data_IF_950383040664
#
_entry.id   IF_950383040664
#
_cell.length_a   1.000
_cell.length_b   1.000
_cell.length_c   1.000
_cell.angle_alpha   90.00
_cell.angle_beta   90.00
_cell.angle_gamma   90.00
#
_symmetry.space_group_name_H-M   'P 1'
#
loop_
_entity.id
_entity.type
_entity.pdbx_description
1 polymer ?
#
# COMPACT_ATOMS: atom_id res chain seq x y z
N UNK A 1 39.95 15.52 -31.57
CA UNK A 1 39.42 15.84 -32.75
C UNK A 1 37.56 16.54 -32.54
N UNK A 2 37.50 17.90 -32.08
CA UNK A 2 37.26 18.86 -32.79
C UNK A 2 35.99 19.02 -33.48
N UNK A 3 35.09 20.27 -32.85
CA UNK A 3 34.39 21.39 -33.24
C UNK A 3 33.07 21.00 -33.61
N UNK A 4 32.05 21.90 -33.44
CA UNK A 4 31.41 23.55 -32.90
C UNK A 4 30.35 23.71 -32.53
N UNK A 5 30.18 23.95 -31.07
CA UNK A 5 29.52 25.48 -31.01
C UNK A 5 28.49 25.75 -32.52
N UNK A 6 27.09 26.21 -31.87
CA UNK A 6 26.95 27.46 -32.64
C UNK A 6 25.61 28.20 -31.83
N UNK A 7 25.72 29.11 -30.61
CA UNK A 7 25.12 29.72 -30.14
C UNK A 7 23.65 30.52 -30.98
N UNK A 8 22.29 30.89 -30.54
CA UNK A 8 21.58 31.63 -31.06
C UNK A 8 20.40 32.34 -29.88
N UNK A 9 20.99 33.51 -29.75
CA UNK A 9 20.55 34.29 -28.85
C UNK A 9 19.50 34.72 -29.84
N UNK A 10 18.39 34.93 -29.16
CA UNK A 10 17.05 35.86 -29.54
C UNK A 10 16.35 36.90 -28.68
N UNK A 11 16.99 38.17 -28.33
CA UNK A 11 16.22 39.01 -27.29
C UNK A 11 14.72 39.25 -27.77
N UNK A 12 13.86 39.36 -27.50
CA UNK A 12 12.44 39.71 -27.66
C UNK A 12 12.04 41.09 -26.23
N UNK A 13 11.99 42.24 -26.82
CA UNK A 13 11.83 43.25 -26.45
C UNK A 13 10.43 43.82 -25.33
N UNK A 14 10.74 44.06 -23.88
CA UNK A 14 9.35 44.79 -23.28
C UNK A 14 8.89 45.71 -23.99
N UNK A 15 7.32 45.93 -24.02
CA UNK A 15 6.17 46.48 -23.93
C UNK A 15 5.51 46.66 -22.85
N UNK A 16 6.03 47.85 -22.03
CA UNK A 16 5.30 48.63 -20.98
C UNK A 16 4.00 49.31 -21.92
N UNK A 17 2.92 49.30 -21.10
CA UNK A 17 1.45 49.43 -20.90
C UNK A 17 0.91 50.59 -19.63
N UNK A 18 1.21 51.59 -19.71
CA UNK A 18 0.48 52.09 -18.14
C UNK A 18 -0.98 52.86 -18.42
N UNK A 19 -1.88 52.21 -17.98
CA UNK A 19 -3.02 52.63 -17.94
C UNK A 19 -3.22 53.13 -16.93
N UNK A 20 -3.78 54.47 -16.60
CA UNK A 20 -4.01 55.65 -15.04
C UNK A 20 -5.72 55.27 -14.71
N UNK A 21 -5.84 55.07 -13.24
CA UNK A 21 -7.24 55.61 -13.17
C UNK A 21 -7.87 56.62 -13.08
N UNK A 22 -9.12 56.68 -13.72
CA UNK A 22 -9.97 57.44 -14.25
C UNK A 22 -10.88 57.75 -12.80
N UNK A 23 -10.63 59.56 -12.07
CA UNK A 23 -11.13 60.10 -10.87
C UNK A 23 -12.78 59.62 -11.14
N UNK A 24 -13.32 59.96 -9.73
CA UNK A 24 -15.04 59.87 -9.62
C UNK A 24 -15.41 60.48 -9.12
N UNK A 25 -16.17 61.87 -9.42
CA UNK A 25 -16.58 62.81 -8.99
C UNK A 25 -17.67 62.80 -7.64
N UNK A 26 -17.21 63.66 -6.74
CA UNK A 26 -17.83 63.72 -5.45
C UNK A 26 -19.38 64.45 -5.31
N UNK A 27 -19.91 64.12 -4.99
CA UNK A 27 -21.33 64.28 -4.57
C UNK A 27 -21.48 65.74 -3.65
N UNK A 28 -22.57 66.94 -4.06
CA UNK A 28 -22.70 67.84 -3.61
C UNK A 28 -23.95 67.84 -2.36
N UNK A 29 -23.29 68.67 -1.72
CA UNK A 29 -24.48 68.63 0.06
C UNK A 29 -25.58 69.35 -0.51
N UNK A 30 -26.89 68.62 -0.34
CA UNK A 30 -28.19 69.02 -0.38
C UNK A 30 -28.61 69.43 1.24
N UNK A 31 -28.55 70.75 1.20
CA UNK A 31 -29.32 71.43 2.51
C UNK A 31 -30.54 70.69 3.34
N UNK A 32 -30.55 70.57 4.08
CA UNK A 32 -31.99 70.15 5.36
C UNK A 32 -32.74 70.98 5.86
N UNK A 33 -34.11 70.97 5.56
CA UNK A 33 -35.20 71.57 6.23
C UNK A 33 -35.15 71.47 7.86
N UNK A 34 -35.41 72.55 8.55
CA UNK A 34 -35.48 72.09 10.29
C UNK A 34 -36.96 71.48 10.44
N UNK A 35 -37.07 71.02 11.25
CA UNK A 35 -38.55 70.07 11.91
C UNK A 35 -38.32 70.83 13.18
N UNK A 36 -39.83 70.72 13.69
CA UNK A 36 -39.87 71.05 15.39
C UNK A 36 -39.77 69.94 16.29
N UNK A 37 -39.68 70.09 17.67
CA UNK A 37 -39.50 69.00 18.24
C UNK A 37 -40.60 68.28 18.79
N UNK A 38 -40.54 67.17 18.61
CA UNK A 38 -41.76 66.05 18.64
C UNK A 38 -40.82 65.56 19.78
N UNK A 39 -42.25 65.29 20.85
CA UNK A 39 -42.07 64.46 22.18
C UNK A 39 -41.51 62.91 22.35
N UNK A 40 -40.93 62.81 23.47
CA UNK A 40 -39.88 61.83 23.88
C UNK A 40 -40.59 60.46 24.32
N UNK A 41 -40.24 59.16 23.82
CA UNK A 41 -41.53 58.28 23.63
C UNK A 41 -40.82 57.66 24.98
N UNK A 42 -41.76 56.79 26.05
CA UNK A 42 -40.98 56.01 27.20
C UNK A 42 -40.90 55.21 26.85
N UNK A 43 -39.30 54.69 27.34
CA UNK A 43 -38.88 53.84 26.91
C UNK A 43 -38.83 52.59 28.03
N UNK A 44 -39.64 51.24 27.15
CA UNK A 44 -40.28 49.90 27.69
C UNK A 44 -38.67 49.56 28.13
N UNK A 45 -38.47 48.59 28.96
CA UNK A 45 -36.97 47.82 29.34
C UNK A 45 -37.02 46.93 28.39
N UNK A 46 -35.08 47.49 28.04
CA UNK A 46 -34.87 46.20 26.70
C UNK A 46 -34.24 45.36 27.79
N UNK A 47 -34.87 43.88 27.15
CA UNK A 47 -34.03 43.10 27.34
C UNK A 47 -32.99 42.79 27.39
N UNK A 48 -32.03 42.32 27.59
CA UNK A 48 -30.73 42.47 27.56
C UNK A 48 -30.14 41.53 26.95
N UNK A 49 -29.41 41.28 25.66
CA UNK A 49 -29.26 39.88 24.63
C UNK A 49 -28.78 39.29 25.72
N UNK A 50 -28.93 37.94 25.16
CA UNK A 50 -28.63 36.79 25.67
C UNK A 50 -27.81 35.56 25.42
N UNK A 51 -26.83 36.29 25.98
CA UNK A 51 -25.09 35.46 25.12
C UNK A 51 -25.58 34.04 24.28
N UNK A 52 -25.19 34.57 23.19
CA UNK A 52 -25.28 33.01 22.84
C UNK A 52 -24.76 31.81 23.98
N UNK A 53 -24.63 30.48 23.61
CA UNK A 53 -24.54 29.72 24.69
C UNK A 53 -22.87 29.32 23.86
N UNK A 54 -22.10 28.81 24.61
CA UNK A 54 -20.72 28.71 24.39
C UNK A 54 -20.52 27.45 23.68
N UNK A 55 -19.52 26.91 22.76
CA UNK A 55 -19.38 26.26 21.36
C UNK A 55 -19.29 25.31 22.87
N UNK A 56 -19.70 24.11 22.80
CA UNK A 56 -19.73 22.85 23.42
C UNK A 56 -18.52 21.89 23.47
N UNK A 57 -17.42 22.00 24.25
CA UNK A 57 -16.15 21.91 23.58
C UNK A 57 -16.66 19.69 23.24
N UNK A 58 -16.04 19.69 21.82
CA UNK A 58 -16.16 18.17 21.42
C UNK A 58 -15.11 17.66 22.63
N UNK A 59 -15.64 16.77 22.82
CA UNK A 59 -14.98 15.36 23.80
C UNK A 59 -13.85 15.26 22.84
N UNK A 60 -12.69 15.22 23.41
CA UNK A 60 -11.21 15.32 23.31
C UNK A 60 -11.33 13.47 22.17
N UNK A 61 -11.16 13.46 21.20
CA UNK A 61 -10.54 11.68 20.75
C UNK A 61 -9.98 10.71 21.95
N UNK A 62 -10.70 9.60 22.21
CA UNK A 62 -9.82 8.70 23.02
C UNK A 62 -8.61 8.27 22.38
N UNK A 63 -7.42 8.27 23.19
CA UNK A 63 -6.16 7.64 22.50
C UNK A 63 -6.45 6.25 22.15
N UNK A 64 -5.90 5.94 21.27
CA UNK A 64 -5.44 4.66 20.32
C UNK A 64 -5.14 4.18 20.84
N UNK A 65 -5.00 2.81 21.77
CA UNK A 65 -4.08 2.10 22.33
C UNK A 65 -4.22 0.25 21.46
N UNK A 66 -2.80 0.19 21.14
CA UNK A 66 -2.46 -1.15 20.31
C UNK A 66 -1.38 -2.08 20.27
N UNK A 67 -1.15 -3.57 20.68
CA UNK A 67 -0.45 -3.77 20.65
C UNK A 67 0.32 -4.09 19.22
N UNK A 68 1.40 -3.68 19.18
CA UNK A 68 2.13 -4.31 17.56
C UNK A 68 2.37 -5.55 17.11
N UNK A 69 3.05 -6.06 16.15
CA UNK A 69 2.91 -7.65 15.59
C UNK A 69 4.77 -7.93 16.71
N UNK A 70 5.95 -7.10 17.05
CA UNK A 70 6.34 -7.33 18.09
C UNK A 70 6.56 -7.92 19.23
N UNK A 71 5.24 -7.04 20.14
CA UNK A 71 4.38 -6.93 21.29
C UNK A 71 4.53 -5.96 21.91
N UNK A 72 4.73 -4.48 21.40
CA UNK A 72 5.40 -3.79 22.19
C UNK A 72 3.67 -2.97 22.28
N UNK A 73 3.25 -2.08 23.26
CA UNK A 73 2.21 -1.52 23.22
C UNK A 73 2.47 0.26 22.76
N UNK A 74 1.61 0.60 22.00
CA UNK A 74 1.84 1.84 21.06
C UNK A 74 0.65 2.44 21.28
N UNK A 75 1.08 3.40 21.32
CA UNK A 75 -0.09 4.74 21.63
C UNK A 75 -0.24 5.76 21.15
N UNK A 76 -1.03 6.25 20.47
CA UNK A 76 -1.51 7.40 19.77
C UNK A 76 -2.64 8.56 20.18
N UNK A 77 -2.10 9.35 20.01
CA UNK A 77 -3.68 10.40 21.18
C UNK A 77 -4.50 10.66 20.10
N UNK A 78 -4.62 10.58 18.55
CA UNK A 78 -5.35 10.98 17.74
C UNK A 78 -5.22 9.67 16.59
N UNK A 79 -6.41 9.56 15.66
CA UNK A 79 -5.64 8.83 14.62
C UNK A 79 -4.43 9.67 13.67
N UNK A 80 -3.35 8.74 13.12
CA UNK A 80 -2.32 9.32 12.35
C UNK A 80 -2.63 9.95 11.15
N UNK A 81 -1.80 11.82 11.27
CA UNK A 81 -1.97 12.10 9.80
C UNK A 81 -0.93 12.84 9.31
N UNK A 82 0.20 12.48 9.56
CA UNK A 82 1.23 11.97 8.99
C UNK A 82 2.27 10.51 8.96
N UNK A 83 2.10 10.31 7.94
CA UNK A 83 2.49 8.45 8.49
C UNK A 83 3.44 7.98 7.08
N UNK A 84 4.31 7.50 7.53
CA UNK A 84 6.26 6.66 6.19
C UNK A 84 5.69 5.56 6.63
N UNK A 85 5.10 5.07 5.42
CA UNK A 85 5.36 3.86 5.06
C UNK A 85 6.34 3.24 4.70
N UNK A 86 7.13 2.27 5.18
CA UNK A 86 8.20 1.65 4.98
C UNK A 86 8.09 -0.07 4.65
N UNK A 87 6.99 -0.41 3.70
CA UNK A 87 6.53 -1.41 3.30
C UNK A 87 5.47 -1.13 2.17
N UNK A 88 5.84 -2.04 1.10
CA UNK A 88 5.16 -1.92 0.20
C UNK A 88 3.31 -2.42 0.11
N UNK A 89 3.28 -3.75 0.89
CA UNK A 89 2.02 -4.19 1.50
C UNK A 89 0.92 -2.87 2.17
N UNK A 90 1.93 -2.30 2.92
CA UNK A 90 1.27 -1.39 3.97
C UNK A 90 0.94 -0.24 3.41
N UNK A 91 2.28 0.80 2.16
CA UNK A 91 1.70 1.75 1.37
C UNK A 91 0.30 1.08 0.79
N UNK A 92 0.03 -0.13 -0.23
CA UNK A 92 -0.97 -0.69 -0.19
C UNK A 92 -2.59 -0.59 0.56
N UNK A 93 -2.35 -0.62 2.12
CA UNK A 93 -3.60 -1.04 2.38
C UNK A 93 -3.68 0.51 2.99
N UNK A 94 -2.85 1.69 3.28
CA UNK A 94 -3.20 3.00 3.46
C UNK A 94 -3.93 3.61 2.23
N UNK A 95 -3.63 3.25 0.91
CA UNK A 95 -4.49 4.04 0.03
C UNK A 95 -6.04 3.11 -0.20
N UNK A 96 -5.84 1.90 0.17
CA UNK A 96 -7.19 0.99 -0.35
C UNK A 96 -8.21 1.34 0.94
N UNK A 97 -7.73 1.92 1.99
CA UNK A 97 -8.49 2.34 3.27
C UNK A 97 -8.77 4.18 2.83
N UNK A 98 -8.57 4.47 1.62
CA UNK A 98 -8.16 6.00 1.33
C UNK A 98 -7.84 6.78 2.83
N UNK A 99 -6.68 6.22 3.08
CA UNK A 99 -5.73 7.38 3.89
C UNK A 99 -4.70 7.09 2.87
N UNK A 100 -4.39 8.01 1.85
CA UNK A 100 -3.20 8.17 1.01
C UNK A 100 -3.11 9.63 0.83
N UNK A 101 -3.96 10.74 1.47
CA UNK A 101 -3.14 11.76 1.77
C UNK A 101 -3.09 11.98 2.85
N UNK A 102 -2.61 10.72 4.39
CA UNK A 102 -1.78 10.74 5.58
C UNK A 102 -0.73 9.98 4.97
N UNK A 103 -0.01 9.84 3.95
CA UNK A 103 0.76 9.19 3.60
C UNK A 103 2.21 10.18 3.10
N UNK A 104 3.31 11.02 3.96
CA UNK A 104 4.35 11.70 3.92
C UNK A 104 5.32 11.13 3.38
N UNK A 105 5.62 10.03 3.62
CA UNK A 105 6.51 9.43 2.94
C UNK A 105 6.78 7.59 2.85
N UNK A 106 6.83 7.61 1.63
CA UNK A 106 6.99 5.33 1.15
C UNK A 106 8.61 4.98 0.94
N UNK A 107 9.16 4.07 1.34
CA UNK A 107 10.21 3.01 0.61
C UNK A 107 9.67 3.45 -1.17
N UNK A 108 11.10 2.92 -1.62
CA UNK A 108 10.72 3.06 -3.26
C UNK A 108 10.01 2.46 -4.28
N UNK A 109 9.86 0.46 -3.48
CA UNK A 109 9.24 -0.14 -4.21
C UNK A 109 7.59 -0.08 -4.02
N UNK A 110 7.25 1.16 -2.92
CA UNK A 110 5.91 1.35 -3.07
C UNK A 110 5.11 2.21 -4.02
N UNK A 111 5.11 1.32 -4.90
CA UNK A 111 4.57 2.09 -6.29
C UNK A 111 2.99 1.76 -6.67
N UNK A 112 2.13 1.01 -5.88
CA UNK A 112 1.00 0.89 -6.03
C UNK A 112 0.16 1.42 -5.07
N UNK A 113 -1.11 2.54 -5.15
CA UNK A 113 -1.40 1.77 -6.29
C UNK A 113 -0.51 3.17 -7.37
N UNK A 114 -0.71 3.66 -8.55
CA UNK A 114 -0.18 4.59 -9.45
C UNK A 114 -0.08 5.78 -8.35
N UNK A 115 -0.50 6.11 -7.49
CA UNK A 115 -0.83 7.79 -7.46
C UNK A 115 0.48 7.79 -6.13
N UNK A 116 0.18 6.34 -5.57
CA UNK A 116 1.83 5.87 -4.44
C UNK A 116 2.97 6.46 -4.73
N UNK A 117 2.94 7.09 -6.29
CA UNK A 117 4.17 7.26 -6.67
C UNK A 117 4.63 8.82 -6.89
N UNK A 118 3.65 9.38 -6.65
CA UNK A 118 4.12 10.48 -6.15
C UNK A 118 3.90 11.23 -4.71
N UNK A 119 3.91 10.38 -4.24
CA UNK A 119 4.65 10.56 -2.54
C UNK A 119 5.90 10.64 -2.25
N UNK A 120 6.74 11.34 -1.43
CA UNK A 120 8.11 11.22 -1.09
C UNK A 120 8.86 10.01 -0.81
N UNK A 121 9.89 9.71 -1.81
CA UNK A 121 10.35 8.23 -1.28
C UNK A 121 11.13 8.22 -0.52
N UNK A 122 12.07 7.73 0.97
CA UNK A 122 12.74 7.66 1.59
C UNK A 122 14.20 6.93 1.10
N UNK A 123 13.55 5.96 -0.12
CA UNK A 123 14.75 5.61 -0.71
C UNK A 123 14.31 4.01 -0.05
N UNK A 124 15.35 2.92 -0.48
CA UNK A 124 15.25 1.60 -0.27
C UNK A 124 15.36 1.39 1.48
N UNK A 125 14.85 -0.21 1.77
CA UNK A 125 14.55 -0.16 2.71
C UNK A 125 15.39 -1.79 3.14
N UNK A 126 15.83 -2.55 2.20
CA UNK A 126 16.87 -3.42 1.54
C UNK A 126 18.11 -3.53 2.32
N UNK A 127 18.72 -2.37 2.44
CA UNK A 127 19.67 -1.27 3.25
C UNK A 127 19.81 -1.12 4.22
N UNK A 128 20.34 -0.01 4.29
CA UNK A 128 20.25 0.84 5.66
C UNK A 128 18.99 1.75 5.83
N UNK A 129 18.04 2.11 6.45
CA UNK A 129 17.08 2.51 6.66
C UNK A 129 17.37 4.57 6.39
N UNK A 130 17.15 5.22 5.69
CA UNK A 130 17.54 6.42 5.66
C UNK A 130 16.61 7.43 6.66
N UNK A 131 16.56 6.92 7.85
CA UNK A 131 16.58 7.85 9.28
C UNK A 131 16.41 9.69 8.99
N UNK A 132 17.27 10.13 7.98
CA UNK A 132 17.31 11.58 8.00
C UNK A 132 16.06 11.94 6.99
N UNK A 133 15.81 11.19 6.32
CA UNK A 133 15.08 11.27 5.26
C UNK A 133 13.42 10.96 6.40
N UNK A 134 13.33 10.30 6.65
CA UNK A 134 12.20 9.92 7.77
C UNK A 134 11.80 10.54 8.73
N UNK A 135 12.81 11.69 9.54
CA UNK A 135 12.95 12.43 10.38
C UNK A 135 12.31 13.95 9.82
N UNK A 136 12.85 14.16 9.18
CA UNK A 136 12.58 15.61 8.26
C UNK A 136 10.89 15.48 7.50
N UNK A 137 10.37 14.43 7.35
CA UNK A 137 8.87 14.15 7.38
C UNK A 137 8.21 14.41 8.51
N UNK A 138 8.41 14.23 9.47
CA UNK A 138 8.27 14.38 10.81
C UNK A 138 6.58 13.86 10.99
N UNK A 139 6.62 12.59 10.55
CA UNK A 139 5.62 11.50 10.52
C UNK A 139 5.46 11.58 12.56
N UNK A 140 4.02 11.15 12.46
CA UNK A 140 3.30 11.15 13.92
C UNK A 140 2.97 9.68 14.36
N UNK A 141 3.22 8.73 12.75
CA UNK A 141 3.30 7.01 12.76
C UNK A 141 4.02 6.61 11.74
N UNK A 142 4.81 5.77 12.40
CA UNK A 142 5.35 4.94 10.78
C UNK A 142 5.01 3.42 11.44
N UNK A 143 4.79 2.97 9.70
CA UNK A 143 3.92 1.77 9.46
C UNK A 143 5.30 0.92 8.89
N UNK A 144 5.77 -0.15 9.92
CA UNK A 144 6.95 -1.24 9.23
C UNK A 144 5.74 -2.43 9.43
N UNK A 145 6.68 -3.53 8.63
CA UNK A 145 6.31 -4.87 8.32
C UNK A 145 7.47 -6.02 8.03
N UNK A 146 7.13 -7.30 8.46
CA UNK A 146 8.58 -8.77 8.46
C UNK A 146 9.53 -8.10 7.19
N UNK A 147 9.10 -7.25 6.35
CA UNK A 147 10.25 -6.78 5.77
C UNK A 147 11.37 -5.80 6.30
N UNK A 148 10.70 -5.35 7.36
CA UNK A 148 12.19 -4.63 8.26
C UNK A 148 12.42 -5.51 9.15
N UNK A 149 13.33 -5.49 9.36
CA UNK A 149 14.22 -5.82 10.59
C UNK A 149 13.84 -5.57 11.89
N UNK A 150 13.99 -6.26 12.59
CA UNK A 150 13.89 -5.76 14.48
C UNK A 150 14.68 -4.16 14.92
N UNK A 151 16.43 -4.72 14.16
CA UNK A 151 16.89 -3.33 14.27
C UNK A 151 16.83 -2.37 13.37
N UNK A 152 15.95 -2.09 12.03
CA UNK A 152 15.45 -0.94 11.66
C UNK A 152 14.67 -0.42 12.38
N UNK A 153 13.44 -0.78 12.94
CA UNK A 153 12.29 -0.86 14.14
C UNK A 153 13.21 -0.19 14.86
N UNK A 154 13.88 -0.91 15.95
CA UNK A 154 15.10 -0.12 17.30
C UNK A 154 15.45 1.23 16.45
N UNK A 155 15.86 1.23 15.62
CA UNK A 155 17.08 2.28 14.98
C UNK A 155 16.12 3.92 15.03
N UNK A 156 14.50 3.24 14.40
CA UNK A 156 13.79 4.31 14.25
C UNK A 156 13.09 4.71 16.09
N UNK A 157 13.04 3.64 16.91
CA UNK A 157 12.60 3.76 18.34
C UNK A 157 13.64 4.60 19.22
N UNK A 158 14.76 4.75 19.13
CA UNK A 158 16.23 5.21 19.58
C UNK A 158 15.79 6.92 19.23
N UNK A 159 15.41 6.80 18.14
CA UNK A 159 15.00 8.49 17.56
C UNK A 159 14.26 9.11 17.92
N UNK A 160 12.85 8.20 19.20
CA UNK A 160 11.26 8.46 19.54
C UNK A 160 10.66 8.98 18.38
N UNK A 161 10.77 8.19 17.33
CA UNK A 161 9.76 7.96 16.41
C UNK A 161 8.54 6.97 16.69
N UNK A 162 7.31 7.06 16.66
CA UNK A 162 6.51 5.85 17.17
C UNK A 162 6.36 5.34 15.71
N UNK A 163 6.56 4.24 16.10
CA UNK A 163 6.16 2.82 15.11
C UNK A 163 5.67 1.63 15.17
N UNK A 164 4.60 1.43 14.42
CA UNK A 164 3.60 0.03 14.10
C UNK A 164 4.27 -0.57 13.53
N UNK A 165 4.42 -2.18 14.23
CA UNK A 165 5.21 -2.85 12.99
C UNK A 165 3.81 -4.24 12.99
N UNK A 166 3.24 -4.54 11.77
CA UNK A 166 2.35 -4.86 11.03
C UNK A 166 3.08 -6.50 11.27
N UNK A 167 2.45 -7.65 11.43
CA UNK A 167 2.95 -9.25 10.96
C UNK A 167 2.56 -9.46 9.27
N UNK A 168 3.25 -10.60 9.15
CA UNK A 168 2.61 -11.00 7.79
C UNK A 168 1.17 -11.41 7.85
N UNK A 169 0.40 -11.98 7.73
CA UNK A 169 -0.45 -13.19 7.54
C UNK A 169 -0.27 -14.13 6.96
N UNK A 170 -0.58 -15.14 8.13
CA UNK A 170 -0.38 -16.27 7.89
C UNK A 170 -1.83 -17.20 7.65
N UNK A 171 -2.94 -16.04 7.62
CA UNK A 171 -4.18 -16.75 7.25
C UNK A 171 -4.88 -15.44 6.63
N UNK A 172 -5.94 -15.35 6.04
CA UNK A 172 -7.09 -14.20 5.42
C UNK A 172 -7.42 -13.82 6.46
N UNK A 173 -8.08 -14.54 7.70
CA UNK A 173 -8.48 -13.87 8.80
C UNK A 173 -7.05 -12.98 9.78
N UNK A 174 -6.02 -12.78 9.64
CA UNK A 174 -4.58 -11.69 9.84
C UNK A 174 -4.61 -10.91 8.82
N UNK A 175 -4.62 -10.81 7.28
CA UNK A 175 -5.02 -9.93 6.51
C UNK A 175 -6.99 -9.07 6.94
N UNK A 176 -7.25 -9.65 7.21
CA UNK A 176 -8.36 -8.67 7.71
C UNK A 176 -8.23 -7.73 9.18
N UNK A 177 -7.78 -8.41 10.30
CA UNK A 177 -7.05 -7.60 10.79
C UNK A 177 -6.06 -6.49 11.46
N UNK A 178 -5.30 -6.71 10.37
CA UNK A 178 -4.98 -6.30 9.86
C UNK A 178 -5.21 -4.44 9.33
N UNK A 179 -6.23 -5.16 8.11
CA UNK A 179 -6.79 -3.84 7.97
C UNK A 179 -7.67 -3.34 9.09
N UNK A 180 -7.78 -3.94 9.62
CA UNK A 180 -8.90 -3.42 11.04
C UNK A 180 -8.28 -2.19 11.73
N UNK A 181 -6.71 -3.14 11.98
CA UNK A 181 -5.77 -2.32 12.82
C UNK A 181 -5.54 -0.95 12.01
N UNK A 182 -5.13 -0.98 10.66
CA UNK A 182 -4.55 0.13 9.77
C UNK A 182 -5.73 1.15 9.88
N UNK A 183 -6.94 0.48 10.01
CA UNK A 183 -7.84 1.26 10.08
C UNK A 183 -8.55 2.22 11.06
N UNK A 184 -8.00 1.78 12.85
CA UNK A 184 -8.07 2.02 13.65
C UNK A 184 -7.11 3.32 14.02
N UNK A 185 -5.90 3.02 13.28
CA UNK A 185 -4.50 4.09 13.40
C UNK A 185 -4.93 5.15 12.34
N UNK A 186 -5.56 4.98 11.18
CA UNK A 186 -5.78 6.23 10.35
C UNK A 186 -7.00 7.09 10.96
N UNK A 187 -7.68 6.42 11.33
CA UNK A 187 -9.25 6.72 11.71
C UNK A 187 -10.16 6.68 10.36
N UNK A 188 -9.79 5.22 9.92
CA UNK A 188 -10.59 4.74 8.40
C UNK A 188 -11.50 3.45 9.08
N UNK A 189 -11.83 3.00 9.98
CA UNK A 189 -11.95 1.97 10.59
C UNK A 189 -13.91 1.46 10.13
N UNK A 190 -14.59 2.24 9.49
CA UNK A 190 -15.79 2.14 8.48
C UNK A 190 -15.35 1.51 7.22
N UNK A 191 -13.78 2.19 6.58
CA UNK A 191 -13.75 1.88 5.32
C UNK A 191 -13.07 0.52 5.34
N UNK A 192 -12.65 -0.06 6.44
CA UNK A 192 -11.48 -1.34 6.47
C UNK A 192 -12.71 -2.62 6.82
N UNK A 193 -13.78 -1.89 7.61
CA UNK A 193 -14.77 -2.75 7.64
C UNK A 193 -15.87 -3.52 6.00
N UNK A 194 -16.05 -2.26 5.32
CA UNK A 194 -16.23 -2.33 4.06
C UNK A 194 -15.69 -3.13 3.58
N UNK A 195 -13.98 -2.93 3.25
CA UNK A 195 -13.10 -3.76 2.52
C UNK A 195 -12.93 -4.83 2.66
N UNK A 196 -13.06 -5.34 4.12
CA UNK A 196 -12.89 -6.53 4.91
C UNK A 196 -14.10 -7.60 4.23
N UNK A 197 -15.39 -6.86 4.35
CA UNK A 197 -16.74 -7.62 3.98
C UNK A 197 -16.45 -7.93 2.36
N UNK A 198 -16.11 -6.94 1.64
CA UNK A 198 -16.11 -7.55 -0.05
C UNK A 198 -14.63 -8.76 -0.38
N UNK A 199 -13.67 -8.42 0.61
CA UNK A 199 -12.42 -9.48 0.63
C UNK A 199 -13.00 -10.52 0.94
N UNK A 200 -13.64 -10.41 2.14
CA UNK A 200 -14.47 -11.93 2.63
C UNK A 200 -15.19 -12.63 1.15
N UNK A 201 -16.54 -11.78 0.75
CA UNK A 201 -16.94 -12.51 -0.05
C UNK A 201 -16.48 -12.89 -1.47
N UNK A 202 -15.48 -12.04 -1.75
CA UNK A 202 -14.67 -12.74 -2.84
C UNK A 202 -13.83 -14.17 -2.14
N UNK A 203 -13.03 -14.30 -1.28
CA UNK A 203 -12.40 -15.56 -0.68
C UNK A 203 -13.41 -16.33 -0.70
N UNK A 204 -14.89 -15.95 -0.08
CA UNK A 204 -15.83 -17.12 0.05
C UNK A 204 -16.07 -18.01 -1.73
N UNK A 205 -16.15 -17.07 -2.63
CA UNK A 205 -16.33 -17.42 -4.02
C UNK A 205 -15.57 -18.20 -4.30
N UNK A 206 -14.12 -18.16 -4.25
CA UNK A 206 -12.91 -18.95 -4.59
C UNK A 206 -13.28 -19.97 -4.00
N UNK A 207 -13.16 -20.39 -2.94
CA UNK A 207 -13.76 -21.90 -1.60
C UNK A 207 -14.76 -22.53 -2.37
N UNK A 208 -15.89 -21.80 -2.63
CA UNK A 208 -17.02 -22.51 -2.69
C UNK A 208 -16.60 -22.94 -4.36
N UNK A 209 -16.07 -22.53 -5.34
CA UNK A 209 -15.73 -23.06 -6.84
C UNK A 209 -14.81 -24.24 -6.39
N UNK A 210 -13.86 -23.86 -5.68
CA UNK A 210 -12.66 -25.21 -5.42
C UNK A 210 -13.33 -25.80 -4.79
N UNK A 211 -14.58 -26.34 -3.66
CA UNK A 211 -15.19 -27.55 -3.64
C UNK A 211 -15.33 -28.60 -4.42
N UNK A 212 -15.92 -28.17 -6.28
CA UNK A 212 -15.77 -29.23 -6.81
C UNK A 212 -14.57 -29.53 -7.47
N UNK A 213 -12.93 -29.05 -7.05
CA UNK A 213 -11.66 -29.56 -8.02
C UNK A 213 -11.68 -30.71 -7.20
N UNK A 214 -11.32 -31.61 -8.31
CA UNK A 214 -11.30 -33.28 -7.88
C UNK A 214 -9.35 -33.46 -7.43
N UNK A 215 -8.75 -32.48 -7.90
CA UNK A 215 -6.96 -32.83 -7.69
C UNK A 215 -6.45 -31.62 -6.68
N UNK A 216 -5.57 -32.20 -6.91
CA UNK A 216 -4.78 -30.90 -6.13
C UNK A 216 -3.41 -30.86 -6.80
N UNK A 217 -2.92 -30.21 -8.06
CA UNK A 217 -1.84 -29.81 -8.95
C UNK A 217 -0.66 -29.43 -7.69
N UNK A 218 0.93 -30.10 -8.65
CA UNK A 218 2.01 -29.79 -7.59
C UNK A 218 2.53 -28.93 -8.19
N UNK A 219 2.55 -27.29 -7.51
CA UNK A 219 3.10 -26.23 -8.45
C UNK A 219 4.72 -25.77 -7.61
N UNK A 220 5.77 -25.59 -8.96
CA UNK A 220 6.79 -24.94 -8.81
C UNK A 220 6.89 -23.19 -8.73
N UNK A 221 6.74 -22.64 -7.54
CA UNK A 221 6.59 -21.25 -8.01
C UNK A 221 8.58 -20.84 -7.52
N UNK A 222 8.42 -20.47 -9.00
CA UNK A 222 9.93 -19.09 -9.26
C UNK A 222 9.62 -18.28 -8.79
N UNK A 223 10.37 -17.70 -7.51
CA UNK A 223 10.64 -16.54 -6.97
C UNK A 223 12.30 -15.72 -7.92
N UNK A 224 13.32 -16.27 -7.90
CA UNK A 224 14.58 -15.74 -8.80
C UNK A 224 15.44 -17.29 -9.44
N UNK A 225 15.91 -17.03 -10.48
CA UNK A 225 16.54 -18.03 -11.21
C UNK A 225 17.28 -17.21 -11.94
N UNK A 226 18.37 -16.42 -11.48
CA UNK A 226 19.53 -15.64 -11.89
C UNK A 226 20.40 -16.85 -11.50
N UNK A 227 20.37 -17.90 -10.99
CA UNK A 227 21.12 -19.00 -10.91
C UNK A 227 20.44 -20.13 -11.74
N UNK A 228 19.86 -20.68 -12.40
CA UNK A 228 18.94 -21.37 -13.06
C UNK A 228 19.12 -22.89 -12.72
N UNK A 229 20.35 -23.35 -11.99
CA UNK A 229 20.53 -24.30 -11.45
C UNK A 229 20.35 -24.80 -10.05
N UNK A 230 19.68 -23.74 -9.36
CA UNK A 230 19.22 -23.65 -7.75
C UNK A 230 18.05 -22.46 -7.71
N UNK A 231 17.23 -22.48 -8.88
CA UNK A 231 15.98 -21.45 -8.25
C UNK A 231 15.80 -21.26 -7.20
N UNK A 232 15.17 -20.14 -6.63
CA UNK A 232 14.71 -20.02 -5.42
C UNK A 232 13.47 -20.34 -5.80
N UNK A 233 12.44 -20.82 -4.65
CA UNK A 233 10.98 -20.69 -4.86
C UNK A 233 10.46 -20.68 -3.10
N UNK A 234 9.34 -20.72 -2.91
CA UNK A 234 8.75 -20.26 -1.91
C UNK A 234 8.42 -21.49 -0.58
N UNK A 235 9.08 -21.73 0.44
CA UNK A 235 9.25 -22.35 1.10
C UNK A 235 8.06 -22.23 2.34
N UNK A 236 7.81 -23.40 3.74
CA UNK A 236 6.67 -23.67 4.50
C UNK A 236 6.06 -21.87 5.10
N UNK A 237 4.69 -21.94 5.31
CA UNK A 237 4.48 -20.85 6.21
C UNK A 237 4.71 -19.54 5.41
N UNK A 238 4.74 -19.30 3.99
CA UNK A 238 4.98 -18.01 3.52
C UNK A 238 3.52 -17.86 3.01
N UNK A 239 3.08 -16.38 2.52
CA UNK A 239 1.93 -15.81 2.13
C UNK A 239 1.97 -16.85 0.80
N UNK A 240 2.80 -16.86 -0.02
CA UNK A 240 2.99 -17.70 -1.46
C UNK A 240 2.60 -18.89 -1.28
N UNK A 241 2.93 -19.69 -0.18
CA UNK A 241 2.69 -21.29 0.38
C UNK A 241 1.20 -21.41 0.92
N UNK A 242 0.61 -19.94 1.19
CA UNK A 242 -0.85 -20.27 1.48
C UNK A 242 -1.52 -20.13 0.67
N UNK A 243 -1.18 -19.06 -0.21
CA UNK A 243 -2.15 -18.65 -1.59
C UNK A 243 -1.81 -20.02 -2.45
N UNK A 244 -0.84 -20.55 -2.95
CA UNK A 244 -0.95 -22.08 -3.39
C UNK A 244 -1.91 -22.99 -2.86
N UNK A 245 -2.06 -23.01 -1.44
CA UNK A 245 -2.46 -24.41 -0.58
C UNK A 245 -4.16 -23.84 -0.83
N UNK A 246 -4.46 -22.35 -0.51
CA UNK A 246 -5.91 -21.54 -0.86
C UNK A 246 -6.43 -21.94 -1.96
N UNK A 247 -5.54 -21.98 -3.27
CA UNK A 247 -5.95 -21.79 -4.57
C UNK A 247 -6.47 -23.58 -4.97
N UNK A 248 -6.27 -24.66 -4.34
CA UNK A 248 -5.89 -26.10 -4.48
C UNK A 248 -5.07 -26.60 -4.75
N UNK A 249 -3.51 -26.08 -4.70
CA UNK A 249 -2.64 -26.42 -5.61
C UNK A 249 -1.51 -26.53 -3.81
N UNK A 250 -0.74 -27.83 -4.33
CA UNK A 250 0.41 -28.29 -3.21
C UNK A 250 1.74 -27.73 -3.80
N UNK A 251 2.38 -26.59 -3.18
CA UNK A 251 3.27 -26.29 -3.18
C UNK A 251 4.70 -27.25 -2.64
N UNK A 252 5.59 -27.36 -3.98
CA UNK A 252 6.86 -28.01 -4.24
C UNK A 252 7.52 -27.82 -2.99
N UNK A 253 7.90 -26.25 -2.90
CA UNK A 253 8.63 -25.96 -1.74
C UNK A 253 8.51 -26.02 -0.49
N UNK A 254 7.24 -26.47 -0.26
CA UNK A 254 6.47 -26.79 1.09
C UNK A 254 7.32 -27.39 2.30
N UNK A 255 8.01 -28.40 1.89
CA UNK A 255 9.10 -29.54 2.28
C UNK A 255 10.86 -28.76 2.59
N UNK A 256 10.91 -27.73 2.50
CA UNK A 256 12.23 -27.27 2.12
C UNK A 256 12.44 -26.41 3.49
N UNK A 257 13.64 -26.08 3.76
CA UNK A 257 14.43 -25.57 4.92
C UNK A 257 14.01 -23.90 4.91
N UNK A 258 13.31 -23.30 5.47
CA UNK A 258 13.40 -21.78 5.57
C UNK A 258 12.12 -21.39 4.85
N UNK A 259 11.54 -19.87 4.66
CA UNK A 259 10.59 -19.48 4.34
C UNK A 259 10.95 -19.32 2.55
N UNK A 260 12.26 -19.18 2.42
CA UNK A 260 12.57 -18.78 0.88
C UNK A 260 13.99 -19.31 0.98
N UNK A 261 13.83 -20.56 -0.08
CA UNK A 261 14.90 -21.47 -0.39
C UNK A 261 15.26 -21.96 -1.94
N UNK A 262 16.25 -22.60 -1.78
CA UNK A 262 17.24 -22.88 -3.23
C UNK A 262 16.72 -24.28 -3.55
N UNK A 263 16.21 -24.35 -4.61
CA UNK A 263 16.09 -25.95 -5.13
C UNK A 263 16.93 -26.46 -6.14
N UNK A 264 17.74 -27.59 -6.30
CA UNK A 264 18.20 -28.14 -6.94
C UNK A 264 17.59 -28.27 -8.47
N UNK A 265 18.34 -28.38 -9.52
CA UNK A 265 17.47 -28.72 -10.98
C UNK A 265 17.08 -29.97 -10.66
N UNK A 266 17.84 -31.06 -9.83
CA UNK A 266 17.90 -32.20 -10.03
C UNK A 266 16.69 -32.75 -8.99
N UNK A 267 16.47 -32.15 -8.18
CA UNK A 267 15.36 -32.33 -6.88
C UNK A 267 14.29 -31.43 -7.73
N UNK A 268 14.41 -30.66 -7.97
CA UNK A 268 13.00 -30.30 -9.23
C UNK A 268 12.40 -30.93 -10.21
N UNK A 269 13.11 -31.66 -10.89
CA UNK A 269 12.86 -32.70 -11.88
C UNK A 269 12.66 -34.57 -11.28
N UNK A 270 13.17 -34.19 -10.30
CA UNK A 270 12.57 -35.55 -9.23
C UNK A 270 11.12 -35.54 -8.74
N UNK A 271 10.87 -34.37 -8.58
CA UNK A 271 9.81 -33.83 -7.74
C UNK A 271 8.25 -33.88 -8.53
N UNK A 272 9.07 -32.86 -9.94
CA UNK A 272 8.22 -33.35 -11.24
C UNK A 272 6.79 -32.41 -11.29
N UNK A 273 7.04 -30.86 -10.98
CA UNK A 273 5.91 -30.65 -10.56
C UNK A 273 4.72 -30.36 -11.85
N UNK A 274 3.53 -30.61 -11.44
CA UNK A 274 2.41 -30.26 -12.69
C UNK A 274 2.12 -29.03 -13.32
N UNK A 275 2.85 -27.73 -12.48
CA UNK A 275 2.76 -25.91 -12.69
C UNK A 275 4.20 -25.64 -12.74
N UNK A 276 4.50 -24.97 -13.53
CA UNK A 276 6.14 -23.73 -13.08
C UNK A 276 4.93 -22.17 -13.21
N UNK A 277 5.12 -21.60 -12.40
CA UNK A 277 4.82 -20.66 -11.86
C UNK A 277 5.64 -19.43 -11.82
N UNK A 278 5.93 -18.23 -12.44
CA UNK A 278 6.98 -17.48 -12.50
C UNK A 278 6.59 -16.01 -12.17
N UNK A 279 6.99 -16.38 -10.88
CA UNK A 279 6.86 -14.66 -9.54
C UNK A 279 7.85 -13.67 -10.27
N UNK A 280 8.97 -14.44 -11.35
CA UNK A 280 10.14 -13.27 -11.97
C UNK A 280 9.75 -12.79 -13.09
N UNK A 281 8.27 -13.45 -14.12
CA UNK A 281 8.32 -13.17 -14.75
C UNK A 281 8.41 -11.34 -15.14
N UNK A 282 8.08 -10.85 -13.94
CA UNK A 282 8.07 -9.17 -13.94
C UNK A 282 9.74 -8.84 -14.38
N UNK A 283 10.55 -9.53 -14.44
CA UNK A 283 11.79 -9.22 -14.71
C UNK A 283 12.35 -10.02 -15.91
N UNK A 284 11.61 -10.27 -16.64
CA UNK A 284 11.47 -10.83 -17.67
C UNK A 284 11.77 -12.10 -18.19
N UNK A 285 11.65 -12.61 -17.45
CA UNK A 285 11.88 -14.48 -16.98
C UNK A 285 10.48 -14.56 -17.71
N UNK A 286 10.66 -15.73 -19.11
CA UNK A 286 9.93 -15.97 -19.77
C UNK A 286 9.60 -17.66 -19.79
N UNK A 287 8.60 -18.36 -20.77
CA UNK A 287 8.20 -19.31 -20.53
C UNK A 287 8.95 -20.03 -21.49
N UNK A 288 9.17 -19.77 -22.80
CA UNK A 288 10.18 -20.24 -23.52
C UNK A 288 11.71 -20.46 -23.35
N UNK A 289 12.50 -19.59 -22.77
CA UNK A 289 13.14 -19.45 -21.56
C UNK A 289 13.86 -20.46 -20.60
N UNK A 290 12.70 -20.58 -19.89
CA UNK A 290 12.80 -21.43 -18.79
C UNK A 290 12.45 -23.01 -19.41
N UNK A 291 11.75 -23.04 -20.46
CA UNK A 291 11.62 -24.55 -21.30
C UNK A 291 12.95 -24.59 -21.92
N UNK A 292 13.94 -23.79 -21.99
CA UNK A 292 15.16 -24.49 -22.93
C UNK A 292 16.14 -24.81 -21.57
N UNK A 293 15.82 -24.47 -20.65
CA UNK A 293 17.20 -24.90 -19.19
C UNK A 293 17.19 -25.81 -19.04
N UNK A 294 18.79 -26.29 -19.14
CA UNK A 294 19.49 -27.46 -19.35
C UNK A 294 18.54 -28.78 -18.44
N UNK A 295 18.06 -29.59 -18.90
CA UNK A 295 17.77 -31.09 -18.32
C UNK A 295 15.99 -30.45 -17.82
N UNK A 296 15.65 -29.65 -18.16
CA UNK A 296 14.36 -28.85 -17.44
C UNK A 296 12.85 -29.61 -18.76
N UNK A 297 13.52 -29.81 -19.55
CA UNK A 297 12.90 -30.29 -21.12
C UNK A 297 12.48 -32.10 -20.59
N UNK A 298 12.91 -32.21 -18.92
CA UNK A 298 12.17 -33.79 -18.56
C UNK A 298 11.01 -33.38 -17.71
N UNK A 299 10.86 -32.43 -17.57
CA UNK A 299 10.08 -31.98 -16.60
C UNK A 299 8.28 -31.94 -17.12
N UNK A 300 7.35 -32.52 -16.85
CA UNK A 300 5.80 -32.41 -17.42
C UNK A 300 5.05 -31.09 -17.85
N UNK A 301 5.11 -30.15 -16.80
CA UNK A 301 5.32 -28.88 -16.84
C UNK A 301 5.80 -27.86 -18.21
N UNK A 302 7.20 -28.46 -18.56
CA UNK A 302 7.28 -27.92 -19.54
C UNK A 302 6.55 -28.78 -21.47
N UNK A 303 6.88 -30.09 -20.97
CA UNK A 303 6.26 -30.90 -22.42
C UNK A 303 5.11 -30.59 -22.34
N UNK A 304 4.09 -29.96 -21.43
CA UNK A 304 2.63 -29.78 -21.70
C UNK A 304 2.23 -28.41 -21.55
N UNK A 305 3.20 -27.21 -21.70
CA UNK A 305 3.48 -26.14 -21.68
C UNK A 305 2.79 -25.46 -20.68
N UNK A 306 3.05 -26.09 -19.31
CA UNK A 306 2.00 -24.98 -18.01
C UNK A 306 2.82 -24.48 -17.40
N UNK A 307 3.27 -23.52 -18.24
CA UNK A 307 4.23 -22.76 -17.14
C UNK A 307 3.72 -21.10 -17.43
N UNK A 308 3.76 -20.38 -16.71
CA UNK A 308 2.33 -19.02 -16.49
C UNK A 308 3.51 -18.07 -15.92
N UNK A 309 3.63 -16.93 -16.63
CA UNK A 309 3.87 -15.72 -16.14
C UNK A 309 2.79 -15.44 -15.08
N UNK A 310 3.55 -14.88 -13.68
CA UNK A 310 2.43 -14.53 -12.82
C UNK A 310 2.85 -13.24 -12.14
N UNK A 311 1.70 -12.22 -11.54
CA UNK A 311 2.70 -11.07 -11.10
C UNK A 311 2.38 -11.42 -9.64
N UNK A 312 3.80 -11.36 -9.29
CA UNK A 312 4.44 -11.86 -8.24
C UNK A 312 3.89 -10.57 -6.99
N UNK A 313 3.79 -9.04 -7.18
CA UNK A 313 3.36 -8.54 -6.00
C UNK A 313 1.82 -8.71 -5.88
N UNK A 314 1.46 -9.81 -6.26
CA UNK A 314 -0.20 -10.12 -5.66
C UNK A 314 0.31 -11.07 -4.85
N UNK A 315 0.83 -11.68 -4.69
CA UNK A 315 1.12 -12.49 -3.54
C UNK A 315 2.53 -12.24 -2.69
N UNK A 316 3.50 -11.66 -2.93
CA UNK A 316 4.72 -11.27 -2.49
C UNK A 316 4.95 -9.97 -1.54
N UNK A 317 3.41 -8.96 -1.45
CA UNK A 317 3.18 -7.96 -1.53
C UNK A 317 1.45 -8.03 -0.29
N UNK A 318 1.76 -9.00 1.29
CA UNK A 318 0.33 -9.08 1.52
C UNK A 318 -0.24 -7.82 2.37
N UNK A 319 -0.88 -7.58 1.18
CA UNK A 319 -2.43 -6.77 1.33
C UNK A 319 -3.52 -6.82 0.84
N UNK A 320 -4.55 -6.17 0.21
CA UNK A 320 -5.83 -6.05 -0.30
C UNK A 320 -5.82 -7.31 -1.81
N UNK A 321 -4.04 -7.15 -2.01
CA UNK A 321 -4.53 -7.35 -3.32
C UNK A 321 -4.08 -8.99 -3.45
N UNK A 322 -3.92 -9.44 -1.98
CA UNK A 322 -3.36 -10.73 -2.07
C UNK A 322 -4.44 -11.76 -2.39
N UNK A 323 -6.35 -11.15 -2.44
CA UNK A 323 -7.07 -11.86 -2.92
C UNK A 323 -7.38 -11.83 -4.26
N UNK A 324 -6.79 -10.99 -4.93
CA UNK A 324 -6.57 -10.88 -6.79
C UNK A 324 -5.60 -12.42 -6.82
N UNK A 325 -4.59 -12.34 -6.08
CA UNK A 325 -3.52 -13.27 -6.27
C UNK A 325 -3.96 -14.86 -6.29
N UNK A 326 -5.22 -14.77 -4.98
CA UNK A 326 -5.39 -16.29 -4.94
C UNK A 326 -6.63 -16.47 -5.76
N UNK A 327 -7.37 -15.20 -6.31
CA UNK A 327 -8.15 -15.62 -7.57
C UNK A 327 -7.43 -15.62 -8.94
N UNK A 328 -5.82 -15.44 -8.84
CA UNK A 328 -5.55 -15.69 -10.36
C UNK A 328 -4.55 -16.96 -10.53
N UNK A 329 -4.47 -17.48 -9.28
CA UNK A 329 -3.67 -18.63 -8.58
C UNK A 329 -4.95 -19.67 -8.61
N UNK A 330 -5.88 -19.77 -8.15
CA UNK A 330 -6.99 -20.65 -8.64
C UNK A 330 -7.08 -20.99 -9.89
N UNK A 331 -7.52 -19.92 -10.74
CA UNK A 331 -8.22 -19.93 -11.89
C UNK A 331 -6.81 -20.68 -12.72
N UNK A 332 -5.45 -20.39 -12.63
CA UNK A 332 -4.20 -21.22 -13.33
C UNK A 332 -4.62 -22.32 -12.79
N UNK A 333 -4.86 -22.72 -11.31
CA UNK A 333 -4.55 -24.17 -11.36
C UNK A 333 -5.94 -25.15 -11.38
N UNK A 334 -7.39 -24.31 -11.78
CA UNK A 334 -8.38 -25.16 -12.18
C UNK A 334 -9.49 -24.39 -13.14
N UNK A 335 -8.63 -24.53 -14.71
CA UNK A 335 -9.29 -23.12 -15.36
C UNK A 335 -11.00 -23.66 -15.53
N UNK A 336 -10.99 -24.92 -15.37
CA UNK A 336 -12.55 -25.69 -15.74
C UNK A 336 -13.58 -24.65 -14.63
N UNK A 337 -13.12 -24.61 -13.34
CA UNK A 337 -14.01 -24.06 -12.30
C UNK A 337 -14.03 -22.88 -12.24
N UNK A 338 -13.65 -22.05 -13.75
CA UNK A 338 -13.59 -20.39 -12.91
C UNK A 338 -13.52 -20.02 -14.89
N UNK A 339 -14.37 -20.92 -15.59
CA UNK A 339 -15.29 -20.32 -16.66
C UNK A 339 -15.95 -19.38 -16.37
#
# INVERSE_FOLDING_TARGET
MSRKLLSLLLLITIMLSACSPAATPRPTATTSPTQAPTQAPTIAPTVAPTEPPAPTATPAPEPIKLTDGLGRSIELAAPAQRIVSIAPSNTEILFALGAGKQVVGREELSDYPAEAKNVTSIGSVFQKINTEAIVALKPDLILAAEINSPEQVKALDDLKLTVYYLQNPKAFDDLYANLETVGKLTGRSAEAAKLNESLKARYDSVVKKLAAAKDAPTVFYEIDATDPTKPYTSGPGTFIDLVIGLAGGKNIGAELKGAFAQISSEELVKQNPNLIVLGDALYGVTAEAVAQRPGWNALDAVKSKQIFAFDDNLISRPGPRLIDGLEQMAKLLHPELFK
#
